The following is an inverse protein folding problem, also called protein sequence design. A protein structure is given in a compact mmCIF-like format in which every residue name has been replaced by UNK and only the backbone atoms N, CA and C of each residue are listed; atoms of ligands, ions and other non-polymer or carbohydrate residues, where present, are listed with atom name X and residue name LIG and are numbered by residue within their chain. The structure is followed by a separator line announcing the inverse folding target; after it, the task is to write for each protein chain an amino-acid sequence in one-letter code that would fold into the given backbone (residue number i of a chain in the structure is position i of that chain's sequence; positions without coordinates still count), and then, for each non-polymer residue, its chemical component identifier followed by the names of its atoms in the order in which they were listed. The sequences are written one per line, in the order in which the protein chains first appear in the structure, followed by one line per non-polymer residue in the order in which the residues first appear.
data_IF_634267530744
#
_entry.id   IF_634267530744
#
_cell.length_a   1.000
_cell.length_b   1.000
_cell.length_c   1.000
_cell.angle_alpha   90.00
_cell.angle_beta   90.00
_cell.angle_gamma   90.00
#
_symmetry.space_group_name_H-M   'P 1'
#
loop_
_entity.id
_entity.type
_entity.pdbx_description
1 polymer ?
#
# COMPACT_ATOMS: atom_id res chain seq x y z
N UNK A 1 11.09 3.52 -7.58
CA UNK A 1 10.84 2.32 -8.36
C UNK A 1 11.67 1.13 -7.08
N UNK A 2 10.61 0.64 -6.38
CA UNK A 2 11.30 -1.00 -6.15
C UNK A 2 11.35 -1.88 -6.78
N UNK A 3 12.45 -2.72 -7.16
CA UNK A 3 12.66 -3.92 -7.96
C UNK A 3 12.94 -5.03 -7.20
N UNK A 4 11.76 -6.01 -7.37
CA UNK A 4 11.52 -6.88 -6.03
C UNK A 4 12.99 -7.87 -6.52
N UNK A 5 13.27 -7.70 -7.81
CA UNK A 5 14.19 -9.03 -8.63
C UNK A 5 15.56 -8.84 -8.47
N UNK A 6 16.21 -7.50 -8.76
CA UNK A 6 17.56 -7.00 -8.36
C UNK A 6 17.83 -6.45 -7.37
N UNK A 7 16.83 -6.06 -6.09
CA UNK A 7 17.17 -5.58 -5.32
C UNK A 7 17.77 -4.32 -5.01
N UNK A 8 17.12 -3.29 -5.94
CA UNK A 8 17.25 -1.71 -6.19
C UNK A 8 16.38 -0.98 -6.32
N UNK A 9 16.19 0.40 -6.25
CA UNK A 9 15.42 1.16 -6.00
C UNK A 9 16.05 2.03 -7.78
N UNK A 10 14.97 2.05 -8.80
CA UNK A 10 15.60 2.69 -9.96
C UNK A 10 14.40 3.65 -10.09
N UNK A 11 15.62 5.04 -10.32
CA UNK A 11 14.80 6.32 -10.54
C UNK A 11 14.85 6.36 -11.47
N UNK A 12 13.64 7.03 -12.48
CA UNK A 12 12.95 6.98 -13.75
C UNK A 12 12.09 8.44 -13.97
N UNK A 13 12.50 8.75 -15.07
CA UNK A 13 11.64 9.92 -15.49
C UNK A 13 10.29 9.38 -16.34
N UNK A 14 9.10 10.07 -15.63
CA UNK A 14 8.08 9.26 -16.38
C UNK A 14 7.62 9.87 -17.43
N UNK A 15 8.31 11.16 -18.34
CA UNK A 15 7.76 11.60 -19.38
C UNK A 15 8.46 11.32 -20.56
N UNK A 16 9.74 10.85 -20.11
CA UNK A 16 10.63 9.89 -21.28
C UNK A 16 10.25 8.68 -21.11
N UNK A 17 10.52 8.28 -20.04
CA UNK A 17 10.62 6.19 -19.64
C UNK A 17 12.32 6.21 -19.33
N UNK A 18 12.83 7.16 -19.57
CA UNK A 18 14.02 6.93 -19.48
C UNK A 18 14.64 6.24 -17.60
N UNK A 19 15.04 5.26 -17.58
CA UNK A 19 15.76 4.61 -16.59
C UNK A 19 17.55 5.67 -16.13
N UNK A 20 16.92 6.80 -15.21
CA UNK A 20 18.08 7.26 -15.36
C UNK A 20 19.18 6.50 -14.33
N UNK A 21 18.56 6.16 -12.82
CA UNK A 21 19.71 5.32 -12.54
C UNK A 21 19.16 4.17 -11.74
N UNK A 22 20.00 3.15 -11.18
CA UNK A 22 19.43 1.58 -10.03
C UNK A 22 20.66 2.40 -9.15
N UNK A 23 19.85 2.24 -7.74
CA UNK A 23 20.07 2.44 -6.37
C UNK A 23 20.32 1.55 -5.87
N UNK A 24 21.13 0.70 -5.14
CA UNK A 24 21.31 -0.60 -4.13
C UNK A 24 19.95 -0.13 -2.89
N UNK A 25 19.30 -1.31 -2.79
CA UNK A 25 18.58 -1.17 -1.69
C UNK A 25 18.55 -2.44 -1.13
N UNK A 26 17.46 -2.78 0.45
CA UNK A 26 17.63 -3.89 0.78
C UNK A 26 17.38 -4.85 0.18
N UNK A 27 17.24 -6.28 1.03
CA UNK A 27 16.97 -7.27 -0.23
C UNK A 27 15.36 -7.62 -0.13
N UNK A 28 14.96 -7.67 -1.27
CA UNK A 28 13.47 -7.92 -1.61
C UNK A 28 12.71 -6.61 -1.53
N UNK A 29 13.36 -4.89 -2.03
CA UNK A 29 12.07 -4.10 -2.12
C UNK A 29 10.75 -4.51 -2.20
N UNK A 30 10.05 -4.33 -1.12
CA UNK A 30 8.65 -4.47 -1.89
C UNK A 30 7.57 -3.06 -1.89
N UNK A 31 8.27 -2.13 -1.26
CA UNK A 31 7.58 -0.79 -0.93
C UNK A 31 8.30 0.45 -0.68
N UNK A 32 7.95 1.22 -1.41
CA UNK A 32 8.64 3.06 -1.18
C UNK A 32 7.51 3.98 -1.15
N UNK A 33 8.33 5.25 0.02
CA UNK A 33 7.30 6.57 -0.06
C UNK A 33 8.24 7.50 0.33
N UNK A 34 8.05 8.59 -0.07
CA UNK A 34 9.02 9.75 0.06
C UNK A 34 8.76 10.44 0.90
N UNK A 35 9.43 11.12 2.17
CA UNK A 35 9.60 11.41 3.47
C UNK A 35 10.44 12.35 3.71
N UNK A 36 10.62 13.35 4.34
CA UNK A 36 11.36 14.63 4.64
C UNK A 36 12.43 14.82 3.35
N UNK A 37 12.46 14.42 1.90
CA UNK A 37 13.17 14.73 0.90
C UNK A 37 13.83 13.45 1.13
N UNK A 38 13.47 12.46 1.69
CA UNK A 38 14.49 11.15 0.66
C UNK A 38 13.00 9.90 0.78
N UNK A 39 13.56 9.21 -0.13
CA UNK A 39 12.71 8.10 -0.28
C UNK A 39 13.20 6.45 0.88
N UNK A 40 12.00 6.28 1.25
CA UNK A 40 12.25 5.16 2.38
C UNK A 40 11.54 3.63 1.44
N UNK A 41 12.76 2.98 1.63
CA UNK A 41 12.66 1.92 1.01
C UNK A 41 12.11 0.70 1.93
N UNK A 42 10.90 -0.25 1.83
CA UNK A 42 10.81 -1.22 2.80
C UNK A 42 10.79 -2.28 2.03
N UNK A 43 11.90 -3.14 2.74
CA UNK A 43 12.59 -4.50 2.51
C UNK A 43 12.30 -5.59 2.96
N UNK A 44 11.50 -6.83 1.85
CA UNK A 44 10.96 -7.52 3.06
C UNK A 44 11.66 -9.27 3.22
N UNK A 45 13.14 -9.17 2.87
CA UNK A 45 13.48 -10.18 2.82
C UNK A 45 15.03 -9.82 3.78
N UNK A 46 15.17 -8.53 4.53
CA UNK A 46 16.37 -7.89 4.98
C UNK A 46 15.70 -7.22 6.31
N UNK A 47 14.13 -7.73 6.73
CA UNK A 47 13.94 -6.59 8.22
C UNK A 47 14.47 -5.40 7.67
N UNK A 48 14.66 -4.47 7.22
CA UNK A 48 14.93 -3.07 7.55
C UNK A 48 14.24 -2.29 6.29
N UNK A 49 14.07 -0.60 6.30
CA UNK A 49 13.90 0.15 5.48
C UNK A 49 15.44 0.73 5.09
N UNK A 50 15.41 1.25 4.05
CA UNK A 50 16.42 1.67 3.40
C UNK A 50 16.27 2.96 2.85
N UNK A 51 16.30 4.06 3.70
CA UNK A 51 16.29 5.65 3.19
C UNK A 51 17.43 6.23 2.48
N UNK A 52 16.53 6.54 1.36
CA UNK A 52 17.64 7.03 0.17
C UNK A 52 17.30 8.62 0.07
N UNK A 53 18.55 9.66 -0.15
CA UNK A 53 18.07 11.18 -0.15
C UNK A 53 17.81 11.18 -1.74
N UNK A 54 16.90 11.96 -1.72
CA UNK A 54 16.53 12.35 -3.32
C UNK A 54 17.71 13.66 -3.68
N UNK A 55 18.20 14.31 -2.82
CA UNK A 55 19.03 15.73 -3.31
C UNK A 55 20.39 14.76 -3.50
N UNK A 56 20.92 14.51 -2.91
CA UNK A 56 21.75 13.09 -3.24
C UNK A 56 21.73 11.39 -3.38
N UNK A 57 21.40 11.16 -4.20
CA UNK A 57 21.11 9.53 -4.41
C UNK A 57 22.32 8.66 -3.88
N UNK A 58 23.71 9.19 -3.62
CA UNK A 58 24.58 8.32 -3.41
C UNK A 58 24.49 7.86 -1.61
N UNK A 59 23.57 9.06 -0.91
CA UNK A 59 23.52 9.07 0.11
C UNK A 59 22.39 7.46 0.84
N UNK A 60 22.59 6.48 1.34
CA UNK A 60 21.87 5.25 1.23
C UNK A 60 22.11 4.74 2.85
N UNK A 61 21.09 5.20 3.78
CA UNK A 61 20.91 4.69 5.08
C UNK A 61 20.30 3.41 5.41
N UNK A 62 20.66 2.24 5.45
CA UNK A 62 19.74 1.10 6.39
C UNK A 62 19.35 1.02 7.30
N UNK A 63 17.91 0.79 7.81
CA UNK A 63 17.62 1.07 9.27
C UNK A 63 16.85 -0.18 9.26
N UNK A 64 17.45 -1.18 10.40
CA UNK A 64 16.90 -2.33 10.74
C UNK A 64 15.92 -2.21 11.87
N UNK A 65 14.23 -2.92 11.08
CA UNK A 65 13.10 -2.41 11.69
C UNK A 65 12.68 -3.77 12.67
N UNK A 66 12.14 -4.55 11.53
CA UNK A 66 12.01 -6.08 12.51
C UNK A 66 12.21 -7.27 11.47
N UNK A 67 11.42 -8.56 10.70
CA UNK A 67 11.51 -8.44 10.24
C UNK A 67 10.84 -9.13 8.44
N UNK A 68 10.22 -8.43 8.48
CA UNK A 68 9.79 -8.46 6.99
C UNK A 68 8.86 -6.62 7.13
N UNK A 69 9.41 -5.83 6.66
CA UNK A 69 8.98 -4.27 6.39
C UNK A 69 7.87 -4.96 5.37
N UNK A 70 7.05 -4.05 5.25
CA UNK A 70 5.70 -4.01 3.90
C UNK A 70 4.78 -2.36 3.85
N UNK A 71 4.02 -2.59 4.83
CA UNK A 71 3.05 -1.06 4.78
C UNK A 71 3.83 -0.22 4.96
N UNK A 72 4.26 1.27 4.04
CA UNK A 72 4.55 2.15 4.75
C UNK A 72 3.62 3.46 4.77
N UNK A 73 3.83 4.27 5.92
CA UNK A 73 2.64 5.38 6.14
C UNK A 73 3.82 6.68 6.70
N UNK A 74 3.73 7.41 6.16
CA UNK A 74 4.61 8.55 7.08
C UNK A 74 3.51 9.88 7.80
N UNK A 75 4.06 10.14 9.16
CA UNK A 75 3.48 11.24 9.76
C UNK A 75 4.10 12.57 9.81
N UNK A 76 4.32 13.39 8.77
CA UNK A 76 4.59 14.47 9.08
C UNK A 76 4.31 15.48 9.84
N UNK A 77 3.40 15.53 10.44
CA UNK A 77 3.48 16.56 11.89
C UNK A 77 4.34 15.95 12.73
N UNK A 78 4.81 14.71 12.56
CA UNK A 78 5.46 14.18 13.95
C UNK A 78 6.98 13.57 13.55
N UNK A 79 7.08 13.40 11.61
CA UNK A 79 8.36 13.27 11.80
C UNK A 79 8.39 11.75 11.83
N UNK A 80 7.53 10.81 11.56
CA UNK A 80 7.47 9.37 11.82
C UNK A 80 6.89 8.31 11.07
N UNK A 81 7.94 7.75 10.38
CA UNK A 81 7.60 6.66 9.28
C UNK A 81 7.29 5.57 10.30
N UNK A 82 5.89 5.12 10.22
CA UNK A 82 4.87 3.69 11.06
C UNK A 82 5.48 2.66 9.53
N UNK A 83 5.95 1.26 10.15
CA UNK A 83 6.20 -0.07 9.43
C UNK A 83 5.65 -1.01 9.51
N UNK A 84 5.07 -1.23 9.23
CA UNK A 84 3.76 -2.82 9.37
C UNK A 84 5.16 -3.83 9.10
N UNK A 85 5.18 -4.44 9.97
CA UNK A 85 6.17 -6.55 9.84
C UNK A 85 5.00 -7.40 9.80
N UNK A 86 5.27 -8.04 8.79
CA UNK A 86 4.39 -9.23 7.90
C UNK A 86 4.60 -10.64 8.94
N UNK A 87 5.80 -10.72 10.18
CA UNK A 87 6.22 -11.31 10.53
C UNK A 87 6.19 -11.59 11.87
N UNK A 88 5.63 -10.17 12.59
CA UNK A 88 5.98 -9.90 13.82
C UNK A 88 4.54 -9.30 15.32
N UNK A 89 3.43 -9.57 13.84
CA UNK A 89 2.30 -8.66 14.54
C UNK A 89 2.26 -7.54 15.29
N UNK A 90 2.95 -6.45 14.68
CA UNK A 90 3.72 -5.57 15.23
C UNK A 90 4.11 -4.41 13.81
N UNK A 91 3.61 -2.53 14.81
CA UNK A 91 3.80 -1.17 13.83
C UNK A 91 5.34 -0.86 14.30
N UNK A 92 6.37 -0.68 13.58
CA UNK A 92 7.67 -0.09 13.89
C UNK A 92 7.62 1.67 13.56
N UNK A 93 8.25 2.24 15.05
CA UNK A 93 8.02 3.80 14.14
C UNK A 93 10.07 4.06 14.28
N UNK A 94 9.99 4.64 13.02
CA UNK A 94 11.40 5.29 12.48
C UNK A 94 11.34 6.35 12.65
N UNK A 95 11.91 7.24 13.52
CA UNK A 95 11.87 8.57 13.48
C UNK A 95 12.68 8.73 12.03
N UNK A 96 12.41 9.77 11.73
CA UNK A 96 12.95 9.81 9.81
C UNK A 96 13.92 11.01 10.08
N UNK A 97 13.89 11.92 10.99
CA UNK A 97 15.64 12.63 11.27
C UNK A 97 16.37 11.96 11.85
N UNK A 98 16.38 11.25 12.61
CA UNK A 98 17.11 10.49 13.25
C UNK A 98 17.73 9.45 12.71
N UNK A 99 16.87 8.64 11.65
CA UNK A 99 17.00 7.26 10.83
C UNK A 99 17.25 6.18 11.36
N UNK A 100 16.31 6.22 12.71
CA UNK A 100 16.21 5.21 13.65
C UNK A 100 15.19 4.33 13.88
N UNK A 101 14.66 2.65 13.89
CA UNK A 101 13.68 3.04 15.11
C UNK A 101 13.57 3.30 16.25
N UNK A 102 12.35 3.68 16.51
CA UNK A 102 12.06 4.89 18.12
C UNK A 102 11.33 4.00 18.79
N UNK A 103 10.09 3.14 18.52
CA UNK A 103 9.37 2.65 19.33
C UNK A 103 8.61 1.09 18.34
N UNK A 104 7.93 0.14 19.12
CA UNK A 104 7.94 -0.98 18.73
C UNK A 104 6.24 -0.79 19.32
N UNK A 105 5.13 -0.73 18.33
CA UNK A 105 3.43 -1.17 19.24
C UNK A 105 3.37 -2.47 18.77
N UNK A 106 2.75 -3.40 19.67
CA UNK A 106 2.45 -4.79 19.28
C UNK A 106 1.02 -4.71 19.26
N UNK A 107 0.49 -5.48 17.94
CA UNK A 107 -0.68 -5.68 18.16
C UNK A 107 -1.09 -6.88 18.55
N UNK A 108 -2.34 -6.86 18.58
CA UNK A 108 -3.07 -8.78 18.90
C UNK A 108 -2.62 -9.39 18.25
N UNK A 109 -2.48 -10.56 18.66
CA UNK A 109 -1.98 -11.45 17.14
C UNK A 109 -3.30 -12.70 17.16
N UNK A 110 -4.27 -12.86 17.51
CA UNK A 110 -5.57 -13.59 17.44
C UNK A 110 -6.27 -12.30 16.16
N UNK A 111 -6.34 -11.21 16.15
CA UNK A 111 -6.92 -10.70 14.97
C UNK A 111 -8.31 -10.67 15.76
N UNK A 112 -9.20 -10.04 14.51
CA UNK A 112 -10.45 -9.74 14.59
C UNK A 112 -11.70 -11.05 14.66
N UNK A 113 -11.99 -11.73 15.39
CA UNK A 113 -13.18 -13.03 15.37
C UNK A 113 -14.22 -12.98 15.58
N UNK A 114 -15.39 -11.99 15.06
CA UNK A 114 -16.46 -11.57 15.16
C UNK A 114 -16.73 -11.31 13.23
N UNK A 115 -16.56 -12.13 12.32
CA UNK A 115 -16.72 -12.24 11.53
C UNK A 115 -18.51 -12.15 11.18
N UNK A 116 -18.87 -11.39 9.99
CA UNK A 116 -20.47 -11.80 9.69
C UNK A 116 -20.31 -12.37 8.65
N UNK A 117 -19.17 -12.76 7.74
CA UNK A 117 -19.37 -13.58 7.20
C UNK A 117 -18.31 -14.32 6.60
N UNK A 118 -17.30 -15.27 7.20
CA UNK A 118 -16.14 -15.66 6.75
C UNK A 118 -16.32 -16.33 5.86
N UNK A 119 -15.36 -15.82 4.79
CA UNK A 119 -14.94 -17.14 4.15
C UNK A 119 -14.65 -18.54 4.14
N UNK A 120 -14.76 -19.26 3.46
CA UNK A 120 -14.48 -20.62 4.00
C UNK A 120 -12.73 -20.81 4.04
N UNK A 121 -11.82 -20.38 3.03
CA UNK A 121 -10.33 -19.81 3.40
C UNK A 121 -10.10 -19.48 5.19
N UNK A 122 -11.25 -18.66 5.56
CA UNK A 122 -10.64 -17.68 6.95
C UNK A 122 -11.22 -18.05 7.54
N UNK A 123 -10.67 -19.43 8.20
CA UNK A 123 -10.85 -20.02 9.36
C UNK A 123 -8.75 -20.26 9.62
N UNK A 124 -8.58 -19.03 10.70
CA UNK A 124 -7.57 -18.70 11.28
C UNK A 124 -7.15 -20.36 11.90
N UNK A 125 -6.10 -20.50 11.40
CA UNK A 125 -4.99 -21.59 11.64
C UNK A 125 -4.66 -20.88 12.98
N UNK A 126 -5.15 -21.18 14.21
CA UNK A 126 -3.71 -21.04 15.47
C UNK A 126 -2.58 -20.93 15.18
N UNK A 127 -2.05 -20.03 15.50
CA UNK A 127 -0.89 -19.43 15.70
C UNK A 127 -0.05 -18.56 14.68
N UNK A 128 -0.79 -18.19 13.20
CA UNK A 128 -0.71 -17.37 12.39
C UNK A 128 -0.05 -16.10 12.38
N UNK A 129 -0.72 -15.52 13.44
CA UNK A 129 -0.72 -14.17 14.04
C UNK A 129 -1.18 -12.98 12.69
N UNK A 130 -1.16 -11.96 13.55
CA UNK A 130 -1.32 -10.77 12.39
C UNK A 130 0.31 -10.72 11.78
N UNK A 131 -0.11 -10.27 10.40
CA UNK A 131 0.82 -9.96 9.33
C UNK A 131 0.69 -8.39 8.30
N UNK A 132 1.00 -7.66 9.36
CA UNK A 132 0.74 -6.20 8.34
C UNK A 132 1.30 -5.79 7.29
N UNK A 133 0.63 -5.80 6.11
CA UNK A 133 0.59 -5.16 5.02
C UNK A 133 0.83 -3.96 4.38
N UNK A 134 -0.21 -3.28 4.75
CA UNK A 134 -0.75 -1.86 4.08
C UNK A 134 -1.28 -1.24 5.78
N UNK A 135 -0.64 0.32 5.48
CA UNK A 135 -0.80 1.29 7.11
C UNK A 135 -1.96 2.22 6.08
N UNK A 136 -2.73 3.01 6.77
CA UNK A 136 -3.46 4.19 6.54
C UNK A 136 -3.25 4.92 8.19
N UNK A 137 -2.99 5.92 8.00
CA UNK A 137 -2.70 7.46 8.87
C UNK A 137 -3.96 8.09 8.95
N UNK A 138 -4.88 8.40 9.89
CA UNK A 138 -6.09 9.26 10.10
C UNK A 138 -5.45 10.71 9.98
N UNK A 139 -6.40 11.70 8.91
CA UNK A 139 -6.10 13.37 9.21
C UNK A 139 -5.94 13.67 9.67
N UNK A 140 -6.37 13.34 11.51
CA UNK A 140 -6.07 14.17 12.77
C UNK A 140 -5.00 13.44 13.40
N UNK A 141 -4.50 12.45 12.74
CA UNK A 141 -3.07 11.93 12.73
C UNK A 141 -2.46 11.02 14.23
N UNK A 142 -4.15 10.94 14.71
CA UNK A 142 -3.97 10.15 16.32
C UNK A 142 -4.31 8.63 16.12
N UNK A 143 -5.07 8.35 15.26
CA UNK A 143 -5.52 6.66 14.74
C UNK A 143 -4.53 6.07 13.56
N UNK A 144 -3.90 5.11 14.06
CA UNK A 144 -3.51 4.34 12.58
C UNK A 144 -4.46 3.04 11.94
N UNK A 145 -4.41 2.62 10.89
CA UNK A 145 -5.36 1.53 10.68
C UNK A 145 -4.25 0.91 9.64
N UNK A 146 -4.43 -0.56 10.04
CA UNK A 146 -3.43 -1.76 10.14
C UNK A 146 -3.67 -2.95 9.45
N UNK A 147 -3.88 -3.25 8.03
CA UNK A 147 -4.22 -4.27 7.28
C UNK A 147 -3.77 -5.57 7.39
N UNK A 148 -4.42 -6.28 7.75
CA UNK A 148 -3.66 -7.75 8.45
C UNK A 148 -3.61 -8.90 7.31
N UNK A 149 -3.01 -9.39 6.55
CA UNK A 149 -3.07 -10.31 5.67
C UNK A 149 -3.52 -12.00 6.19
N UNK A 150 -2.76 -12.23 7.56
CA UNK A 150 -2.85 -13.30 8.45
C UNK A 150 -4.33 -13.62 9.05
N UNK A 151 -4.82 -12.34 9.48
CA UNK A 151 -6.33 -12.46 9.81
C UNK A 151 -7.18 -11.85 9.23
N UNK A 152 -6.84 -11.57 8.05
CA UNK A 152 -7.99 -10.78 7.17
C UNK A 152 -8.44 -9.71 7.57
N UNK A 153 -8.59 -9.03 8.37
CA UNK A 153 -8.66 -7.82 9.05
C UNK A 153 -7.67 -7.02 9.42
N UNK A 154 -8.66 -5.84 10.05
CA UNK A 154 -8.15 -4.34 10.28
C UNK A 154 -8.03 -4.19 11.59
N UNK A 155 -6.37 -3.73 11.92
CA UNK A 155 -6.63 -3.27 13.13
C UNK A 155 -6.25 -1.98 13.35
N UNK A 156 -7.00 -1.39 14.76
CA UNK A 156 -7.10 0.16 14.68
C UNK A 156 -6.48 0.46 16.15
N UNK A 157 -5.49 1.64 15.68
CA UNK A 157 -4.14 1.59 17.00
C UNK A 157 -4.51 3.36 17.00
N UNK A 158 -4.53 3.56 18.28
CA UNK A 158 -4.44 5.11 19.03
C UNK A 158 -2.62 5.02 18.88
N UNK A 159 -2.71 6.24 18.48
CA UNK A 159 -0.86 6.52 18.13
C UNK A 159 -0.52 7.00 19.78
N UNK A 160 -1.29 7.66 20.18
CA UNK A 160 -0.87 8.37 21.41
C UNK A 160 -0.58 7.39 22.82
N UNK A 161 -1.04 6.56 22.93
CA UNK A 161 -1.08 5.18 23.42
C UNK A 161 -0.40 4.40 23.29
N UNK A 162 -0.33 4.33 21.75
CA UNK A 162 0.81 3.56 21.22
C UNK A 162 0.37 2.04 21.69
N UNK A 163 -1.22 1.67 21.60
CA UNK A 163 -1.65 0.37 21.44
C UNK A 163 -3.08 0.32 20.61
N UNK A 164 -3.37 -1.14 20.33
CA UNK A 164 -4.42 -1.20 19.51
C UNK A 164 -5.97 -1.49 20.76
N UNK A 165 -6.91 -0.41 19.91
CA UNK A 165 -7.86 0.12 21.02
C UNK A 165 -8.71 -1.10 20.44
N UNK A 166 -8.76 -1.15 19.02
CA UNK A 166 -10.02 -2.63 18.35
C UNK A 166 -9.38 -2.85 16.96
N UNK A 167 -10.69 -3.83 16.57
CA UNK A 167 -10.22 -4.41 15.33
C UNK A 167 -11.69 -4.71 14.54
N UNK A 168 -11.35 -4.69 13.16
CA UNK A 168 -12.87 -4.73 12.79
C UNK A 168 -12.27 -6.21 11.41
N UNK A 169 -13.99 -6.39 10.72
CA UNK A 169 -13.55 -7.20 9.63
C UNK A 169 -12.98 -6.33 8.64
N UNK A 170 -12.33 -6.89 7.83
CA UNK A 170 -11.22 -6.63 6.58
C UNK A 170 -11.77 -7.02 5.35
N UNK A 171 -10.47 -8.02 4.47
CA UNK A 171 -10.73 -8.47 3.62
C UNK A 171 -9.88 -9.51 3.26
N UNK A 172 -10.25 -10.25 2.20
CA UNK A 172 -9.31 -11.22 1.97
C UNK A 172 -8.30 -10.87 1.48
N UNK A 173 -7.21 -11.35 1.88
CA UNK A 173 -6.09 -10.98 1.51
C UNK A 173 -5.17 -9.37 0.81
N UNK A 174 -5.71 -8.98 2.02
CA UNK A 174 -5.17 -7.23 2.25
C UNK A 174 -4.39 -6.86 1.05
N UNK A 175 -4.32 -5.76 0.32
CA UNK A 175 -3.20 -5.29 -0.34
C UNK A 175 -3.06 -4.12 0.13
N UNK A 176 -3.72 -3.35 0.16
CA UNK A 176 -3.80 -1.77 0.22
C UNK A 176 -5.03 -1.03 0.76
N UNK A 177 -4.66 -0.21 1.58
CA UNK A 177 -6.00 0.52 2.46
C UNK A 177 -5.48 2.07 2.55
N UNK A 178 -6.60 2.94 2.62
CA UNK A 178 -6.46 4.43 2.13
C UNK A 178 -7.81 5.01 3.10
N UNK A 179 -7.34 6.06 3.99
CA UNK A 179 -8.41 7.01 4.23
C UNK A 179 -9.35 7.84 3.23
N UNK A 180 -10.27 7.69 2.91
CA UNK A 180 -11.03 8.36 2.01
C UNK A 180 -10.70 9.91 2.02
N UNK A 181 -10.66 11.00 1.29
CA UNK A 181 -10.94 12.06 1.01
C UNK A 181 -11.40 13.19 2.39
N UNK A 182 -12.66 12.55 2.68
CA UNK A 182 -13.56 13.30 3.51
C UNK A 182 -13.13 12.72 4.49
N UNK A 183 -11.89 11.71 4.92
CA UNK A 183 -11.69 11.35 6.23
C UNK A 183 -12.92 10.11 7.36
N UNK A 184 -14.11 9.38 6.53
CA UNK A 184 -15.04 9.36 6.99
C UNK A 184 -14.87 7.44 6.70
N UNK A 185 -14.23 7.26 5.75
CA UNK A 185 -14.35 5.89 5.43
C UNK A 185 -13.15 5.43 4.81
N UNK A 186 -12.99 3.89 5.19
CA UNK A 186 -11.50 3.29 4.55
C UNK A 186 -11.92 2.07 3.30
N UNK A 187 -10.98 3.21 2.14
CA UNK A 187 -11.15 2.15 1.16
C UNK A 187 -9.89 1.05 1.03
N UNK A 188 -10.64 -0.65 0.92
CA UNK A 188 -9.64 -1.78 1.05
C UNK A 188 -9.56 -2.77 0.16
N UNK A 189 -8.36 -2.78 -0.57
CA UNK A 189 -8.26 -3.69 -1.80
C UNK A 189 -8.22 -4.88 -1.29
N UNK A 190 -7.80 -6.09 -2.01
CA UNK A 190 -7.60 -7.43 -1.24
C UNK A 190 -7.52 -8.52 -2.38
N UNK A 191 -6.48 -9.45 -2.49
CA UNK A 191 -6.38 -10.42 -3.42
C UNK A 191 -5.99 -11.65 -2.29
N UNK A 192 -6.79 -12.93 -2.25
CA UNK A 192 -6.87 -13.96 -2.19
C UNK A 192 -5.86 -14.48 -2.49
N UNK A 193 -4.47 -14.96 -1.66
CA UNK A 193 -3.70 -16.02 -1.86
C UNK A 193 -4.29 -17.40 -2.45
N UNK A 194 -3.18 -18.16 -3.00
CA UNK A 194 -3.36 -19.76 -3.57
C UNK A 194 -4.51 -20.61 -2.28
N UNK A 195 -5.91 -21.14 -2.49
CA UNK A 195 -6.63 -21.48 -1.53
C UNK A 195 -7.37 -20.91 -0.90
N UNK A 196 -7.57 -19.40 -1.08
CA UNK A 196 -8.32 -18.19 -0.31
C UNK A 196 -8.86 -17.75 -1.36
N UNK A 197 -10.58 -17.17 -0.98
CA UNK A 197 -11.16 -16.25 -1.71
C UNK A 197 -10.77 -15.01 -1.89
N UNK A 198 -11.14 -15.23 -3.65
CA UNK A 198 -10.91 -14.01 -4.80
C UNK A 198 -11.86 -12.96 -4.34
N UNK A 199 -11.04 -11.95 -4.30
CA UNK A 199 -12.03 -10.95 -4.21
C UNK A 199 -12.26 -9.99 -5.54
N UNK A 200 -13.61 -9.66 -5.77
CA UNK A 200 -13.81 -8.76 -7.23
C UNK A 200 -14.50 -7.76 -7.04
N UNK A 201 -14.22 -6.93 -5.48
CA UNK A 201 -14.86 -5.96 -4.93
C UNK A 201 -13.64 -5.18 -4.22
N UNK A 202 -13.64 -3.65 -4.57
CA UNK A 202 -13.50 -3.27 -3.46
C UNK A 202 -14.16 -2.60 -1.90
N UNK A 203 -14.03 -3.15 -1.45
CA UNK A 203 -14.55 -2.37 0.07
C UNK A 203 -14.37 -1.23 0.70
N UNK A 204 -15.48 -0.95 0.95
CA UNK A 204 -15.80 0.36 1.28
C UNK A 204 -16.39 0.36 3.05
N UNK A 205 -15.37 0.80 4.03
CA UNK A 205 -15.51 0.95 5.10
C UNK A 205 -16.04 2.29 5.99
N UNK A 206 -16.64 2.07 6.79
CA UNK A 206 -17.36 3.41 7.81
C UNK A 206 -15.94 3.37 8.97
N UNK A 207 -15.30 3.90 8.70
CA UNK A 207 -14.10 4.55 9.37
C UNK A 207 -14.39 4.82 11.03
N UNK A 208 -15.92 4.86 12.03
CA UNK A 208 -15.98 5.32 13.13
C UNK A 208 -16.17 3.95 13.78
N UNK A 209 -17.52 2.75 12.96
CA UNK A 209 -17.63 1.78 13.30
C UNK A 209 -17.14 0.55 12.79
N UNK A 210 -16.50 0.51 11.88
CA UNK A 210 -15.67 -0.60 11.10
C UNK A 210 -16.76 -1.50 10.52
N UNK A 211 -17.48 -1.07 10.08
CA UNK A 211 -18.24 -1.55 9.04
C UNK A 211 -18.05 -1.56 7.68
N UNK A 212 -18.34 -2.92 7.14
CA UNK A 212 -18.59 -2.18 5.46
C UNK A 212 -19.56 -1.95 5.19
N UNK A 213 -19.82 -0.78 4.69
CA UNK A 213 -20.71 -0.25 3.99
C UNK A 213 -21.17 -0.48 2.79
N UNK A 214 -20.01 -0.54 1.66
CA UNK A 214 -20.21 -0.76 0.08
C UNK A 214 -19.84 -1.77 -0.11
N UNK A 215 -19.63 -2.37 -1.25
CA UNK A 215 -18.77 -2.82 -2.14
C UNK A 215 -19.25 -2.46 -3.45
N UNK A 216 -18.07 -2.41 -4.32
CA UNK A 216 -17.78 -1.62 -5.46
C UNK A 216 -17.18 -2.46 -6.24
N UNK A 217 -18.29 -3.27 -7.29
CA UNK A 217 -17.45 -3.90 -8.41
C UNK A 217 -16.54 -3.67 -9.57
N UNK A 218 -15.38 -4.22 -8.92
CA UNK A 218 -14.09 -3.77 -9.81
C UNK A 218 -13.87 -4.48 -10.92
N UNK A 219 -13.69 -6.12 -10.55
CA UNK A 219 -13.00 -6.99 -11.74
C UNK A 219 -12.06 -7.84 -10.27
N UNK A 220 -11.76 -9.02 -11.34
CA UNK A 220 -10.53 -9.81 -10.48
C UNK A 220 -9.91 -9.75 -9.74
N UNK A 221 -9.32 -9.44 -8.63
CA UNK A 221 -8.50 -9.54 -7.84
C UNK A 221 -7.99 -7.79 -7.32
N UNK A 222 -8.84 -7.69 -6.85
CA UNK A 222 -8.41 -5.67 -6.79
C UNK A 222 -7.02 -5.90 -6.22
N UNK A 223 -6.31 -5.08 -6.69
CA UNK A 223 -4.93 -5.41 -5.78
C UNK A 223 -4.42 -4.21 -5.54
N UNK A 224 -4.90 -2.66 -6.05
CA UNK A 224 -4.57 -1.50 -5.83
C UNK A 224 -5.73 -0.56 -6.05
N UNK A 225 -5.54 0.48 -5.05
CA UNK A 225 -6.76 1.81 -4.81
C UNK A 225 -6.45 3.24 -4.88
N UNK A 226 -6.38 4.00 -5.34
CA UNK A 226 -6.18 5.47 -5.33
C UNK A 226 -7.24 6.58 -5.69
N UNK A 227 -7.56 7.83 -4.36
CA UNK A 227 -8.52 8.21 -4.55
C UNK A 227 -7.82 9.74 -4.96
N UNK A 228 -8.99 10.64 -5.69
CA UNK A 228 -8.22 12.07 -5.80
C UNK A 228 -8.27 12.95 -4.62
N UNK A 229 -7.68 13.92 -4.20
CA UNK A 229 -8.14 14.51 -2.54
C UNK A 229 -9.27 14.93 -2.25
N UNK A 230 -9.71 15.51 -3.58
CA UNK A 230 -11.05 16.32 -3.54
C UNK A 230 -12.03 15.24 -3.35
N UNK A 231 -11.99 13.86 -3.50
CA UNK A 231 -12.72 12.79 -3.47
C UNK A 231 -13.47 12.90 -5.00
N UNK A 232 -13.13 13.29 -6.00
CA UNK A 232 -14.09 13.35 -7.20
C UNK A 232 -14.20 12.24 -7.94
N UNK A 233 -12.82 11.84 -8.01
CA UNK A 233 -12.63 10.34 -8.32
C UNK A 233 -11.95 9.34 -7.73
N UNK A 234 -12.43 7.93 -8.06
CA UNK A 234 -11.46 6.41 -7.57
C UNK A 234 -11.06 5.81 -8.68
N UNK A 235 -9.74 5.31 -8.44
CA UNK A 235 -9.10 3.86 -9.51
C UNK A 235 -8.69 2.73 -8.78
N UNK A 236 -9.22 2.08 -9.58
CA UNK A 236 -8.67 0.60 -8.77
C UNK A 236 -8.56 -0.77 -9.77
N UNK A 237 -7.72 -1.75 -9.38
CA UNK A 237 -7.27 -2.40 -9.99
C UNK A 237 -7.42 -3.48 -10.09
N UNK A 238 -8.39 -4.31 -11.18
CA UNK A 238 -8.59 -5.70 -11.05
C UNK A 238 -7.39 -6.70 -11.77
N UNK A 239 -6.43 -7.16 -10.54
CA UNK A 239 -5.29 -7.59 -11.35
C UNK A 239 -5.22 -8.74 -12.43
N UNK A 240 -6.47 -9.41 -12.22
CA UNK A 240 -5.96 -11.25 -13.28
C UNK A 240 -7.63 -10.55 -14.12
N UNK A 241 -8.00 -9.16 -14.15
CA UNK A 241 -8.58 -8.99 -15.82
C UNK A 241 -7.51 -8.24 -16.24
N UNK A 242 -6.72 -7.59 -15.78
CA UNK A 242 -5.39 -6.51 -16.53
C UNK A 242 -6.24 -5.21 -16.51
N UNK A 243 -6.82 -4.65 -15.98
CA UNK A 243 -7.41 -3.67 -15.71
C UNK A 243 -7.37 -3.02 -14.71
N UNK A 244 -7.36 -1.26 -15.39
CA UNK A 244 -7.46 0.01 -14.25
C UNK A 244 -9.24 0.24 -14.64
N UNK A 245 -9.80 0.55 -13.27
CA UNK A 245 -11.03 0.78 -13.64
C UNK A 245 -11.30 2.03 -12.56
N UNK A 246 -12.15 3.40 -13.08
CA UNK A 246 -12.49 4.39 -12.96
C UNK A 246 -14.03 4.28 -12.29
N UNK A 247 -14.02 5.42 -11.28
CA UNK A 247 -15.22 5.66 -10.18
C UNK A 247 -15.32 7.12 -10.11
N UNK A 248 -16.71 7.69 -10.33
CA UNK A 248 -16.92 9.23 -9.83
C UNK A 248 -16.90 9.12 -8.09
N UNK A 249 -17.67 9.95 -7.45
CA UNK A 249 -17.44 9.86 -6.42
C UNK A 249 -18.70 9.49 -5.77
N UNK A 250 -19.81 9.36 -6.40
CA UNK A 250 -21.10 8.68 -6.29
C UNK A 250 -20.55 6.70 -6.71
N UNK A 251 -19.74 6.30 -6.35
CA UNK A 251 -19.02 4.95 -7.44
C UNK A 251 -20.03 4.42 -8.51
N UNK A 252 -19.82 5.57 -9.45
CA UNK A 252 -20.19 5.00 -10.64
C UNK A 252 -19.24 5.03 -11.59
N UNK A 253 -19.15 3.61 -12.12
CA UNK A 253 -18.10 3.55 -13.05
C UNK A 253 -18.07 4.14 -14.30
N UNK A 254 -16.72 5.02 -14.26
CA UNK A 254 -16.29 6.18 -15.49
C UNK A 254 -15.22 5.61 -16.50
N UNK A 255 -15.00 4.81 -16.56
CA UNK A 255 -13.81 3.97 -17.39
C UNK A 255 -13.01 2.73 -16.96
N UNK A 256 -12.27 2.01 -18.17
CA UNK A 256 -12.39 1.03 -17.91
C UNK A 256 -11.03 0.86 -19.04
N UNK A 257 -9.53 0.88 -18.39
CA UNK A 257 -8.49 0.98 -19.10
C UNK A 257 -7.79 -0.06 -18.90
N UNK A 258 -7.51 -1.33 -20.32
CA UNK A 258 -6.65 -2.46 -20.41
C UNK A 258 -5.27 -2.35 -20.34
N UNK A 259 -4.26 -2.68 -19.57
CA UNK A 259 -2.87 -2.44 -19.12
C UNK A 259 -2.52 -3.71 -19.08
N UNK A 260 -3.24 -4.81 -19.31
CA UNK A 260 -2.69 -6.65 -19.28
C UNK A 260 -2.72 -6.82 -17.89
N UNK A 261 -2.28 -8.61 -17.56
CA UNK A 261 -2.25 -8.83 -16.80
C UNK A 261 -0.53 -8.74 -15.81
N UNK A 262 -0.94 -8.38 -14.54
CA UNK A 262 0.11 -8.70 -13.71
C UNK A 262 0.93 -7.03 -12.82
N UNK A 263 -0.75 -6.29 -13.59
CA UNK A 263 -0.88 -4.59 -12.61
C UNK A 263 -0.99 -5.32 -10.92
N UNK A 264 -0.45 -4.47 -10.31
CA UNK A 264 -0.35 -5.08 -8.85
C UNK A 264 -0.35 -3.61 -7.89
N UNK A 265 0.09 -2.83 -8.18
CA UNK A 265 0.28 -1.14 -7.26
C UNK A 265 0.03 -0.14 -8.43
N UNK A 266 -0.68 0.64 -7.70
CA UNK A 266 -1.65 2.12 -7.92
C UNK A 266 -1.18 3.12 -7.09
N UNK A 267 -0.63 4.33 -7.64
CA UNK A 267 -0.03 5.50 -7.09
C UNK A 267 -0.82 6.22 -8.12
N UNK A 268 -1.45 7.34 -7.43
CA UNK A 268 -2.33 8.53 -7.62
C UNK A 268 -0.73 9.40 -7.72
N UNK A 269 0.06 10.72 -8.20
CA UNK A 269 0.87 11.64 -8.25
C UNK A 269 0.98 12.81 -7.53
N UNK A 270 1.35 13.30 -6.82
CA UNK A 270 0.88 14.50 -5.88
C UNK A 270 1.00 15.91 -6.85
N UNK A 271 0.79 15.81 -7.87
CA UNK A 271 0.50 16.46 -9.10
C UNK A 271 -1.22 16.95 -9.13
N UNK A 272 -2.25 15.44 -8.76
CA UNK A 272 -3.29 15.13 -8.93
C UNK A 272 -3.71 14.34 -10.27
N UNK A 273 -2.80 14.83 -11.52
CA UNK A 273 -3.28 13.97 -12.35
C UNK A 273 -2.43 12.85 -13.22
N UNK A 274 -1.39 12.68 -12.44
CA UNK A 274 -0.78 11.39 -13.13
C UNK A 274 -1.22 10.15 -12.04
N UNK A 275 -1.32 8.89 -12.86
CA UNK A 275 -1.79 7.60 -12.52
C UNK A 275 -0.44 6.93 -12.58
N UNK A 276 0.12 6.06 -11.55
CA UNK A 276 1.10 5.28 -12.16
C UNK A 276 0.76 3.87 -12.18
N UNK A 277 0.97 2.85 -12.46
CA UNK A 277 0.64 1.47 -12.48
C UNK A 277 1.46 0.76 -12.58
N UNK A 278 2.13 -0.19 -11.87
CA UNK A 278 3.07 -1.07 -11.72
C UNK A 278 2.61 -2.17 -12.16
N UNK A 279 3.15 -3.23 -13.07
CA UNK A 279 2.73 -4.21 -13.98
C UNK A 279 4.36 -4.76 -13.44
N UNK A 280 4.26 -5.98 -12.50
CA UNK A 280 5.37 -6.69 -11.60
C UNK A 280 5.80 -7.94 -12.56
N UNK A 281 4.69 -7.97 -13.40
CA UNK A 281 4.67 -9.46 -14.24
C UNK A 281 5.88 -8.64 -15.65
N UNK A 282 5.17 -7.92 -15.74
CA UNK A 282 5.52 -6.96 -17.54
C UNK A 282 7.11 -6.22 -17.18
N UNK A 283 7.32 -5.87 -15.97
CA UNK A 283 8.55 -5.25 -15.69
C UNK A 283 8.26 -3.67 -16.04
N UNK A 284 7.08 -2.99 -15.94
CA UNK A 284 6.73 -1.92 -16.73
C UNK A 284 5.94 -1.11 -15.89
N UNK A 285 6.00 0.06 -15.96
CA UNK A 285 5.03 1.10 -14.84
C UNK A 285 4.51 1.74 -16.00
N UNK A 286 2.85 1.26 -16.07
CA UNK A 286 2.00 2.42 -16.94
C UNK A 286 1.93 4.24 -16.47
N UNK A 287 1.99 4.96 -16.95
CA UNK A 287 1.76 6.47 -16.65
C UNK A 287 0.84 6.62 -17.54
N UNK A 288 -0.58 7.21 -16.91
CA UNK A 288 -1.31 7.26 -17.40
C UNK A 288 -2.22 8.78 -16.86
N UNK A 289 -3.26 9.53 -17.45
CA UNK A 289 -3.28 10.87 -17.40
C UNK A 289 -5.10 10.46 -16.56
N UNK A 290 -4.79 11.35 -15.15
CA UNK A 290 -5.82 9.90 -14.10
C UNK A 290 -7.38 11.29 -14.53
N UNK A 291 -7.63 12.20 -15.26
CA UNK A 291 -8.50 12.63 -16.04
C UNK A 291 -9.62 11.93 -16.64
N UNK A 292 -8.69 11.97 -17.93
CA UNK A 292 -9.02 11.18 -19.24
C UNK A 292 -8.53 9.57 -18.81
N UNK A 293 -8.17 8.93 -18.26
CA UNK A 293 -7.98 7.22 -18.46
C UNK A 293 -6.86 7.33 -19.55
N UNK A 294 -6.19 8.52 -20.36
CA UNK A 294 -4.98 7.96 -21.45
C UNK A 294 -3.77 8.10 -20.58
N UNK A 295 -3.33 6.29 -21.39
CA UNK A 295 -2.46 6.11 -20.97
C UNK A 295 -1.21 7.31 -21.84
N UNK A 296 -0.67 7.28 -21.31
CA UNK A 296 0.40 8.63 -21.35
C UNK A 296 1.74 8.28 -22.10
N UNK A 297 2.56 6.79 -21.33
CA UNK A 297 3.70 6.81 -21.71
C UNK A 297 3.84 4.83 -21.15
N UNK A 298 4.82 4.52 -20.81
CA UNK A 298 5.10 3.25 -20.70
C UNK A 298 6.57 2.80 -20.31
N UNK A 299 6.66 3.21 -18.91
CA UNK A 299 8.14 2.66 -18.70
C UNK A 299 8.47 1.30 -18.91
N UNK A 300 9.69 0.75 -19.56
CA UNK A 300 10.26 -0.82 -19.48
C UNK A 300 10.93 -1.40 -19.20
N UNK A 301 11.82 -2.35 -18.74
CA UNK A 301 12.50 -2.41 -18.34
C UNK A 301 13.37 -2.22 -17.11
N UNK A 302 12.07 -2.70 -15.99
CA UNK A 302 12.06 -2.76 -14.48
C UNK A 302 11.71 -4.33 -14.01
N UNK A 303 13.16 -4.42 -12.96
CA UNK A 303 12.99 -6.20 -12.25
C UNK A 303 12.03 -6.12 -12.08
N UNK A 304 10.94 -6.57 -11.95
CA UNK A 304 9.68 -7.08 -11.21
C UNK A 304 9.50 -5.76 -9.86
N UNK A 305 8.89 -4.67 -10.60
CA UNK A 305 8.63 -2.95 -10.22
C UNK A 305 7.57 -3.72 -9.21
N UNK A 306 7.72 -3.33 -7.31
CA UNK A 306 6.65 -3.11 -6.83
C UNK A 306 6.60 -2.01 -6.44
N UNK A 307 6.57 -1.61 -5.07
CA UNK A 307 6.55 0.28 -4.55
C UNK A 307 7.15 1.12 -5.32
N UNK A 308 6.21 2.11 -5.51
CA UNK A 308 6.09 3.39 -6.59
C UNK A 308 6.50 4.98 -5.53
N UNK A 309 7.45 5.30 -5.52
CA UNK A 309 7.18 6.64 -4.87
C UNK A 309 7.48 8.08 -5.70
N UNK A 310 6.98 9.09 -5.49
CA UNK A 310 6.61 10.13 -6.63
C UNK A 310 7.19 11.08 -5.77
N UNK A 311 8.67 11.67 -6.70
CA UNK A 311 8.96 12.90 -6.34
C UNK A 311 8.57 14.07 -7.02
N UNK A 312 8.24 15.11 -6.43
CA UNK A 312 7.73 16.36 -7.05
C UNK A 312 9.36 17.43 -7.15
#
# INVERSE_FOLDING_TARGET
MAEYANNTLAVVDPSTGEILQRIAAGQNPATALVADGWVYVGSSGGGEVTAVSIADPSQVTPITVGKQPLGLCYDEARGILYVGDYFASSIHLVDTQLKSLVKTVKLNASGYHNRTDPPDCCRIDPGTGRRTVALALAPEGDLLYCANYGTFDVARVDLEAAAEIEAFDGVVGPRQILVSADGAQLLLAGVGGEGEQQVNDLYVLDRASGKRVLEIPVGQSVAGVAQASDGSAVWAIARDDGELVAFDADWSETGRLPLGVGIDTLVLAPDEKTLLVGNSIGGQVHVIDAATMALMNTIEGLASPKGIAVIA
#
